data_IF_493447282675
#
_entry.id   IF_493447282675
#
_cell.length_a   1.000
_cell.length_b   1.000
_cell.length_c   1.000
_cell.angle_alpha   90.00
_cell.angle_beta   90.00
_cell.angle_gamma   90.00
#
_symmetry.space_group_name_H-M   'P 1'
#
loop_
_entity.id
_entity.type
_entity.pdbx_description
1 polymer ?
#
# COMPACT_ATOMS: atom_id res chain seq x y z
N UNK A 1 23.61 -47.91 7.82
CA UNK A 1 23.25 -46.93 8.17
C UNK A 1 22.44 -45.82 7.76
N UNK A 2 21.22 -45.25 8.54
CA UNK A 2 20.65 -44.75 8.30
C UNK A 2 20.81 -42.74 8.21
N UNK A 3 21.43 -42.66 7.15
CA UNK A 3 21.71 -41.33 6.57
C UNK A 3 20.93 -40.99 5.46
N UNK A 4 20.02 -40.30 5.25
CA UNK A 4 19.09 -39.78 4.48
C UNK A 4 17.70 -39.27 3.93
N UNK A 5 16.93 -40.04 5.02
CA UNK A 5 15.59 -40.07 4.91
C UNK A 5 14.81 -38.71 5.65
N UNK A 6 15.66 -38.33 6.67
CA UNK A 6 15.10 -37.02 7.33
C UNK A 6 15.26 -35.50 6.75
N UNK A 7 16.16 -35.58 5.24
CA UNK A 7 16.83 -34.69 4.96
C UNK A 7 15.87 -33.47 3.82
N UNK A 8 14.38 -34.79 3.52
CA UNK A 8 13.81 -34.55 1.83
C UNK A 8 12.40 -34.02 2.88
N UNK A 9 11.74 -34.29 3.99
CA UNK A 9 10.68 -33.64 4.03
C UNK A 9 10.50 -32.62 5.00
N UNK A 10 12.02 -32.47 5.48
CA UNK A 10 12.36 -30.96 6.47
C UNK A 10 12.72 -29.79 5.49
N UNK A 11 13.09 -30.50 4.35
CA UNK A 11 13.65 -29.46 3.05
C UNK A 11 12.04 -29.30 2.19
N UNK A 12 11.21 -29.89 2.14
CA UNK A 12 10.10 -29.57 1.53
C UNK A 12 9.05 -28.85 2.19
N UNK A 13 9.56 -29.26 4.01
CA UNK A 13 8.04 -28.29 4.65
C UNK A 13 9.20 -26.43 4.67
N UNK A 14 10.44 -26.98 4.73
CA UNK A 14 11.63 -25.43 4.55
C UNK A 14 10.81 -24.77 3.30
N UNK A 15 11.01 -24.93 2.01
CA UNK A 15 10.59 -24.71 0.84
C UNK A 15 9.05 -24.55 0.73
N UNK A 16 8.55 -25.20 1.41
CA UNK A 16 6.53 -24.68 1.23
C UNK A 16 6.30 -23.56 2.13
N UNK A 17 7.05 -23.73 3.27
CA UNK A 17 7.24 -22.27 4.23
C UNK A 17 7.73 -21.09 3.27
N UNK A 18 8.73 -21.36 3.03
CA UNK A 18 9.09 -20.19 2.06
C UNK A 18 8.43 -19.27 1.10
N UNK A 19 8.01 -20.54 0.19
CA UNK A 19 6.81 -20.01 -0.47
C UNK A 19 5.87 -19.43 0.02
N UNK A 20 5.26 -19.96 1.18
CA UNK A 20 4.33 -19.05 1.51
C UNK A 20 4.65 -17.66 2.42
N UNK A 21 5.94 -17.53 2.55
CA UNK A 21 6.32 -16.59 3.20
C UNK A 21 6.38 -14.90 2.04
N UNK A 22 7.17 -15.58 0.31
CA UNK A 22 7.33 -15.09 -0.19
C UNK A 22 5.85 -14.50 -0.73
N UNK A 23 4.93 -15.67 -0.95
CA UNK A 23 3.85 -14.97 -1.36
C UNK A 23 2.87 -13.77 -0.48
N UNK A 24 2.71 -13.74 0.38
CA UNK A 24 2.40 -13.37 1.53
C UNK A 24 3.30 -11.38 1.34
N UNK A 25 4.18 -11.89 1.14
CA UNK A 25 5.07 -10.28 1.07
C UNK A 25 4.93 -9.69 -0.32
N UNK A 26 4.40 -10.46 -1.73
CA UNK A 26 3.58 -10.16 -2.61
C UNK A 26 2.64 -9.46 -2.50
N UNK A 27 1.49 -10.10 -1.52
CA UNK A 27 0.16 -10.01 -1.04
C UNK A 27 0.03 -8.26 -0.65
N UNK A 28 0.91 -8.28 0.47
CA UNK A 28 1.51 -6.89 1.00
C UNK A 28 1.63 -5.99 0.35
N UNK A 29 2.75 -6.27 -0.43
CA UNK A 29 2.63 -4.95 -2.02
C UNK A 29 1.59 -4.81 -2.60
N UNK A 30 1.03 -5.26 -3.30
CA UNK A 30 -0.41 -5.55 -4.18
C UNK A 30 -1.24 -4.68 -3.09
N UNK A 31 -1.75 -4.53 -2.04
CA UNK A 31 -2.90 -4.34 -0.71
C UNK A 31 -2.52 -2.55 -1.32
N UNK A 32 -1.37 -2.28 -1.72
CA UNK A 32 -1.50 -0.83 -1.62
C UNK A 32 -1.46 -0.07 -3.32
N UNK A 33 -1.74 -0.93 -4.06
CA UNK A 33 -2.61 -0.74 -5.48
C UNK A 33 -3.57 -0.32 -5.74
N UNK A 34 -3.94 0.72 -5.99
CA UNK A 34 -5.46 1.02 -6.01
C UNK A 34 -5.89 0.93 -7.51
N UNK A 35 -6.90 0.27 -8.18
CA UNK A 35 -7.28 -0.10 -9.46
C UNK A 35 -7.48 1.29 -10.30
N UNK A 36 -8.36 2.09 -9.62
CA UNK A 36 -8.81 2.96 -10.60
C UNK A 36 -7.67 4.15 -10.03
N UNK A 37 -6.58 3.88 -9.46
CA UNK A 37 -5.26 4.75 -9.87
C UNK A 37 -5.69 6.19 -8.72
N UNK A 38 -4.67 7.02 -8.46
CA UNK A 38 -4.45 8.11 -7.66
C UNK A 38 -5.66 9.48 -8.27
N UNK A 39 -5.91 10.22 -7.30
CA UNK A 39 -7.33 10.99 -7.77
C UNK A 39 -5.90 12.33 -8.59
N UNK A 40 -6.76 12.54 -10.06
CA UNK A 40 -6.41 13.42 -11.13
C UNK A 40 -4.79 12.66 -11.63
N UNK A 41 -4.29 11.42 -11.19
CA UNK A 41 -3.20 10.67 -11.73
C UNK A 41 -3.41 9.13 -11.90
N UNK A 42 -4.31 9.14 -12.78
CA UNK A 42 -4.97 7.20 -13.05
C UNK A 42 -4.20 6.38 -13.17
N UNK A 43 -2.58 6.90 -14.10
CA UNK A 43 -1.78 5.65 -14.19
C UNK A 43 -0.76 4.97 -12.99
N UNK A 44 -0.64 6.08 -12.09
CA UNK A 44 -0.21 6.06 -10.91
C UNK A 44 -0.99 5.35 -9.65
N UNK A 45 -0.86 3.58 -9.32
CA UNK A 45 -1.72 3.07 -8.33
C UNK A 45 -1.53 3.09 -7.56
N UNK A 46 0.21 3.55 -6.59
CA UNK A 46 0.45 3.01 -5.36
C UNK A 46 -0.07 3.87 -4.69
N UNK A 47 -0.27 3.83 -3.27
CA UNK A 47 -0.81 4.96 -2.57
C UNK A 47 0.15 5.01 -1.45
N UNK A 48 1.02 4.48 -0.69
CA UNK A 48 2.01 4.60 0.02
C UNK A 48 3.50 5.29 -0.52
N UNK A 49 3.79 4.64 -1.73
CA UNK A 49 4.85 5.26 -2.33
C UNK A 49 4.55 5.50 -3.97
N UNK A 50 4.15 7.17 -4.10
CA UNK A 50 4.51 7.32 -5.91
C UNK A 50 5.59 8.89 -5.95
N UNK A 51 5.83 9.74 -6.97
CA UNK A 51 6.40 10.29 -7.28
C UNK A 51 5.91 11.58 -7.01
N UNK A 52 6.37 12.42 -6.08
CA UNK A 52 5.31 13.99 -5.42
C UNK A 52 5.39 14.74 -7.17
N UNK A 53 4.02 15.19 -6.85
CA UNK A 53 3.85 16.48 -7.40
C UNK A 53 5.32 17.51 -7.96
N UNK A 54 5.67 17.95 -6.81
CA UNK A 54 6.60 18.85 -6.63
C UNK A 54 8.29 18.27 -6.44
N UNK A 55 8.25 17.20 -6.20
CA UNK A 55 9.64 16.79 -6.88
C UNK A 55 9.98 15.01 -7.34
N UNK A 56 10.00 15.06 -8.17
CA UNK A 56 9.72 13.67 -8.60
C UNK A 56 10.87 12.94 -8.10
N UNK A 57 11.81 13.44 -7.25
CA UNK A 57 13.30 13.00 -6.74
C UNK A 57 13.12 12.74 -5.03
N UNK A 58 12.12 13.26 -4.62
CA UNK A 58 12.00 13.34 -3.15
C UNK A 58 10.59 12.13 -3.14
N UNK A 59 10.90 10.65 -2.86
CA UNK A 59 9.97 9.60 -1.80
C UNK A 59 8.97 10.51 -0.65
N UNK A 60 7.66 10.74 -1.24
CA UNK A 60 6.90 11.07 -0.17
C UNK A 60 6.19 9.68 0.05
N UNK A 61 6.01 9.91 1.50
CA UNK A 61 4.96 8.48 1.62
C UNK A 61 3.52 9.51 1.56
N UNK A 62 2.55 8.68 1.25
CA UNK A 62 1.40 9.12 1.22
C UNK A 62 1.23 10.36 0.27
N UNK A 63 1.72 10.34 -1.15
CA UNK A 63 1.90 11.62 -2.13
C UNK A 63 0.80 12.23 -2.34
N UNK A 64 -0.36 11.50 -2.30
CA UNK A 64 -1.38 12.24 -2.61
C UNK A 64 -2.49 13.14 -1.43
N UNK A 65 -2.28 12.57 -0.26
CA UNK A 65 -2.55 13.38 0.99
C UNK A 65 -1.87 14.29 1.18
N UNK A 66 -0.37 14.36 1.15
CA UNK A 66 0.38 15.79 1.14
C UNK A 66 -0.04 16.77 0.01
N UNK A 67 -0.24 16.42 -1.54
CA UNK A 67 -0.17 17.66 -2.30
C UNK A 67 -1.38 17.71 -2.34
N UNK A 68 -2.53 16.92 -1.86
CA UNK A 68 -4.01 17.71 -1.36
C UNK A 68 -4.24 18.55 -0.51
N UNK A 69 -3.16 18.40 0.69
CA UNK A 69 -2.83 19.44 1.88
C UNK A 69 -2.17 20.28 1.17
N UNK A 70 -1.44 20.65 0.57
CA UNK A 70 -0.41 21.47 -0.42
C UNK A 70 -1.60 22.72 -0.84
N UNK A 71 -2.06 22.25 -1.61
CA UNK A 71 -3.16 23.01 -2.68
C UNK A 71 -4.09 23.01 -2.20
N UNK A 72 -4.51 22.63 -1.10
CA UNK A 72 -5.93 23.60 -0.26
C UNK A 72 -5.18 24.32 0.61
N UNK A 73 -3.93 24.35 1.00
CA UNK A 73 -3.29 25.24 2.10
C UNK A 73 -3.31 26.53 1.37
N UNK A 74 -3.48 26.75 -0.02
CA UNK A 74 -3.13 28.00 -1.12
C UNK A 74 -4.62 28.19 -1.73
N UNK A 75 -5.95 27.34 -1.12
CA UNK A 75 -7.03 28.20 -1.74
C UNK A 75 -7.11 29.15 -0.69
N UNK A 76 -8.35 29.84 -1.52
CA UNK A 76 -9.49 31.13 -0.62
C UNK A 76 -10.31 30.16 0.53
N UNK A 77 -9.97 30.43 1.53
CA UNK A 77 -11.01 30.11 2.97
C UNK A 77 -12.70 30.47 2.38
N UNK A 78 -13.57 29.72 2.92
CA UNK A 78 -14.90 29.61 2.91
C UNK A 78 -15.44 29.83 1.60
N UNK A 79 -14.82 29.00 0.60
CA UNK A 79 -15.39 28.39 -0.44
C UNK A 79 -15.89 27.15 -0.96
N UNK A 80 -17.05 26.92 -1.58
CA UNK A 80 -16.96 25.24 -2.08
C UNK A 80 -15.90 24.90 -2.17
N UNK A 81 -15.00 24.98 -3.06
CA UNK A 81 -13.75 23.88 -3.11
C UNK A 81 -12.98 23.71 -2.43
N UNK A 82 -12.61 24.45 -1.04
CA UNK A 82 -12.39 24.18 0.31
C UNK A 82 -12.82 22.98 0.96
N UNK A 83 -14.12 22.93 0.98
CA UNK A 83 -14.97 21.99 1.52
C UNK A 83 -15.01 20.39 0.71
N UNK A 84 -14.87 20.76 -0.77
CA UNK A 84 -14.49 19.49 -1.72
C UNK A 84 -13.38 19.02 -1.77
N UNK A 85 -12.09 19.78 -1.18
CA UNK A 85 -11.01 19.58 -0.97
C UNK A 85 -10.76 18.57 0.19
N UNK A 86 -11.17 19.25 1.59
CA UNK A 86 -11.10 18.15 2.48
C UNK A 86 -12.39 17.05 2.59
N UNK A 87 -13.47 16.92 1.79
CA UNK A 87 -13.74 15.78 1.56
C UNK A 87 -13.20 14.92 0.83
N UNK A 88 -12.14 15.03 -0.10
CA UNK A 88 -11.26 14.49 -0.70
C UNK A 88 -10.01 13.82 -0.15
N UNK A 89 -9.51 14.89 0.43
CA UNK A 89 -8.42 13.93 1.46
C UNK A 89 -8.80 13.52 2.70
N UNK A 90 -9.99 13.33 2.95
CA UNK A 90 -10.43 12.49 4.04
C UNK A 90 -11.00 11.04 3.29
N UNK A 91 -11.40 10.76 1.66
CA UNK A 91 -11.35 9.51 1.30
C UNK A 91 -10.36 8.84 1.18
N UNK A 92 -8.58 10.01 0.93
CA UNK A 92 -7.65 9.29 0.04
C UNK A 92 -7.06 9.37 1.78
N UNK A 93 -7.45 9.24 2.71
CA UNK A 93 -6.98 9.12 4.04
C UNK A 93 -7.47 8.14 4.54
N UNK A 94 -8.90 7.69 3.97
CA UNK A 94 -9.83 6.67 4.62
C UNK A 94 -8.69 5.19 3.05
N UNK A 95 -8.52 5.31 2.26
CA UNK A 95 -8.08 4.54 1.44
C UNK A 95 -6.97 4.06 1.86
N UNK A 96 -5.50 5.07 2.07
CA UNK A 96 -4.52 4.39 2.62
C UNK A 96 -4.83 3.63 4.62
N UNK A 97 -5.51 4.01 5.15
CA UNK A 97 -5.73 3.55 5.89
C UNK A 97 -6.14 1.99 5.64
N UNK A 98 -6.98 1.95 5.02
CA UNK A 98 -7.61 0.23 4.75
C UNK A 98 -6.58 -0.35 3.59
N UNK A 99 -5.53 0.08 2.68
CA UNK A 99 -4.22 -0.42 2.64
C UNK A 99 -3.74 -0.93 3.63
N UNK A 100 -3.00 -0.01 4.35
CA UNK A 100 -2.30 -0.72 5.60
C UNK A 100 -3.28 -2.03 6.73
N UNK A 101 -4.68 -1.71 6.60
CA UNK A 101 -5.25 -2.38 7.25
C UNK A 101 -5.34 -3.78 6.59
N UNK A 102 -5.67 -3.93 5.34
CA UNK A 102 -5.32 -5.07 4.84
C UNK A 102 -3.80 -5.74 4.30
N UNK A 103 -2.80 -4.90 4.14
CA UNK A 103 -1.47 -5.15 3.99
C UNK A 103 -1.43 -5.94 5.68
N UNK A 104 -1.64 -5.56 6.75
CA UNK A 104 -1.78 -5.96 8.12
C UNK A 104 -2.16 -7.73 8.27
N UNK A 105 -3.25 -7.61 7.25
CA UNK A 105 -3.88 -8.62 7.70
C UNK A 105 -3.33 -10.03 7.10
N UNK A 106 -2.71 -9.56 5.57
CA UNK A 106 -2.12 -10.15 4.80
C UNK A 106 -0.70 -10.96 5.81
N UNK A 107 0.11 -10.34 6.64
CA UNK A 107 1.09 -10.36 7.21
C UNK A 107 1.08 -11.72 8.28
N UNK A 108 -0.60 -11.33 8.92
CA UNK A 108 -0.78 -12.33 9.75
C UNK A 108 -0.60 -13.85 9.53
N UNK A 109 -0.08 -14.92 9.92
CA UNK A 109 0.13 -15.90 10.00
C UNK A 109 -0.64 -17.12 10.41
N UNK A 110 -1.72 -16.22 10.64
CA UNK A 110 -2.79 -17.42 11.54
C UNK A 110 -4.16 -16.87 10.15
N UNK A 111 -3.91 -15.78 9.42
CA UNK A 111 -4.98 -15.52 8.39
C UNK A 111 -4.63 -16.83 7.51
N UNK A 112 -5.81 -17.59 7.02
CA UNK A 112 -6.26 -18.55 5.93
C UNK A 112 -6.22 -17.38 4.53
N UNK A 113 -5.79 -17.76 4.12
CA UNK A 113 -5.88 -16.68 3.01
C UNK A 113 -6.22 -17.42 1.43
#
# INVERSE_FOLDING_TARGET
PPYNEVTEDQSMRSMGTLRMVNDRMMLVERAFIKPEGLMGRPTIRHLAFAPQLANAYAGAGFPTVHDQLYYMARMKPNTPEVKQAWDDIRRNVNDAALAIRAARLLLDPHMII
#
